data_IF_051581527769
#
_entry.id   IF_051581527769
#
_cell.length_a   1.000
_cell.length_b   1.000
_cell.length_c   1.000
_cell.angle_alpha   90.00
_cell.angle_beta   90.00
_cell.angle_gamma   90.00
#
_symmetry.space_group_name_H-M   'P 1'
#
loop_
_entity.id
_entity.type
_entity.pdbx_description
1 polymer ?
#
# COMPACT_ATOMS: atom_id res chain seq x y z
N UNK A 1 17.09 2.72 2.85
CA UNK A 1 17.44 1.71 2.57
C UNK A 1 16.29 1.20 1.50
N UNK A 2 14.94 0.63 2.02
CA UNK A 2 13.81 0.44 0.60
C UNK A 2 14.12 1.20 -0.24
N UNK A 3 13.85 2.44 -1.08
CA UNK A 3 13.92 3.21 -2.01
C UNK A 3 15.08 2.69 -2.56
N UNK A 4 16.23 3.19 -2.38
CA UNK A 4 17.49 2.36 -3.02
C UNK A 4 17.69 0.74 -3.76
N UNK A 5 16.85 -0.08 -2.77
CA UNK A 5 15.97 -1.52 -3.11
C UNK A 5 15.45 -1.45 -4.46
N UNK A 6 14.09 -0.44 -4.16
CA UNK A 6 13.25 -0.68 -5.38
C UNK A 6 13.57 -0.22 -6.40
N UNK A 7 14.82 1.25 -6.39
CA UNK A 7 15.47 1.80 -7.37
C UNK A 7 16.63 0.90 -8.42
N UNK A 8 17.31 0.05 -7.83
CA UNK A 8 17.78 -0.77 -8.01
C UNK A 8 16.77 -1.79 -8.90
N UNK A 9 16.03 -2.64 -8.01
CA UNK A 9 15.52 -3.57 -9.04
C UNK A 9 14.66 -3.06 -10.32
N UNK A 10 14.31 -1.81 -10.35
CA UNK A 10 13.02 -1.49 -11.78
C UNK A 10 14.08 -0.73 -12.31
N UNK A 11 15.41 -0.58 -12.31
CA UNK A 11 16.38 0.23 -12.94
C UNK A 11 15.90 1.72 -12.83
N UNK A 12 14.38 2.06 -12.34
CA UNK A 12 14.32 3.18 -12.33
C UNK A 12 14.12 4.79 -10.55
N UNK A 13 14.73 5.93 -11.07
CA UNK A 13 14.41 6.51 -10.04
C UNK A 13 13.03 6.90 -9.68
N UNK A 14 12.84 6.90 -7.93
CA UNK A 14 11.54 7.39 -7.66
C UNK A 14 10.95 8.68 -8.63
N UNK A 15 9.55 8.41 -8.78
CA UNK A 15 9.28 9.98 -9.56
C UNK A 15 8.30 11.07 -9.14
N UNK A 16 8.57 10.51 -7.84
CA UNK A 16 7.76 11.33 -6.43
C UNK A 16 8.21 11.27 -5.23
N UNK A 17 8.06 12.01 -4.29
CA UNK A 17 8.19 11.93 -2.87
C UNK A 17 6.84 12.65 -1.87
N UNK A 18 7.05 12.11 -0.66
CA UNK A 18 5.90 13.00 -0.09
C UNK A 18 6.27 12.82 1.75
N UNK A 19 5.51 13.87 2.18
CA UNK A 19 5.70 13.27 4.05
C UNK A 19 4.39 13.03 4.60
N UNK A 20 3.95 12.84 5.52
CA UNK A 20 2.31 12.56 5.97
C UNK A 20 2.63 12.66 7.75
N UNK A 21 2.78 14.20 7.96
CA UNK A 21 3.23 14.75 9.30
C UNK A 21 2.04 13.68 10.31
N UNK A 22 0.94 13.41 10.35
CA UNK A 22 0.40 13.04 10.75
C UNK A 22 0.67 11.65 11.21
N UNK A 23 1.71 10.48 10.65
CA UNK A 23 2.09 9.35 10.68
C UNK A 23 3.64 9.66 10.99
N UNK A 24 4.36 10.78 10.92
CA UNK A 24 5.30 10.97 11.10
C UNK A 24 6.44 9.95 9.93
N UNK A 25 6.02 10.11 8.65
CA UNK A 25 6.14 8.85 7.81
C UNK A 25 6.72 9.85 6.64
N UNK A 26 7.51 9.21 5.54
CA UNK A 26 7.82 9.65 4.31
C UNK A 26 7.56 8.81 3.30
N UNK A 27 7.84 9.09 2.07
CA UNK A 27 7.41 8.36 1.22
C UNK A 27 7.95 8.15 -0.37
N UNK A 28 8.62 7.06 -1.12
CA UNK A 28 8.20 7.65 -2.52
C UNK A 28 7.88 6.60 -3.47
N UNK A 29 7.32 6.84 -4.58
CA UNK A 29 6.61 7.11 -5.59
C UNK A 29 7.15 6.40 -6.90
N UNK A 30 6.71 5.13 -7.27
CA UNK A 30 7.13 4.79 -8.66
C UNK A 30 5.33 4.51 -9.11
N UNK A 31 5.51 5.23 -10.71
CA UNK A 31 3.80 4.79 -11.40
C UNK A 31 4.18 3.17 -12.03
N UNK A 32 3.11 2.14 -11.48
CA UNK A 32 3.05 1.09 -12.39
C UNK A 32 1.72 1.08 -13.25
N UNK A 33 1.57 1.87 -14.04
CA UNK A 33 0.46 2.44 -14.66
C UNK A 33 -0.45 3.17 -14.67
N UNK A 34 -1.73 3.43 -14.82
CA UNK A 34 -2.63 4.64 -15.12
C UNK A 34 -3.16 4.44 -13.73
N UNK A 35 -3.23 3.17 -13.09
CA UNK A 35 -4.35 3.10 -11.85
C UNK A 35 -3.47 2.41 -10.89
N UNK A 36 -2.52 2.18 -10.72
CA UNK A 36 -1.53 2.42 -9.37
C UNK A 36 -0.31 2.34 -9.31
N UNK A 37 0.52 2.58 -8.12
CA UNK A 37 1.86 2.90 -8.00
C UNK A 37 2.44 1.83 -6.85
N UNK A 38 3.79 1.98 -6.88
CA UNK A 38 4.39 1.32 -5.43
C UNK A 38 4.99 2.32 -4.80
N UNK A 39 4.85 2.44 -3.85
CA UNK A 39 5.38 2.92 -2.36
C UNK A 39 5.93 2.09 -1.61
N UNK A 40 7.64 3.16 -1.47
CA UNK A 40 8.55 2.87 -0.49
C UNK A 40 8.21 3.76 0.90
N UNK A 41 7.26 3.58 2.07
CA UNK A 41 7.60 3.90 3.35
C UNK A 41 8.22 3.61 4.43
N UNK A 42 8.55 4.82 5.00
CA UNK A 42 9.28 4.91 6.40
C UNK A 42 9.12 5.96 7.13
N UNK A 43 9.82 5.49 8.45
CA UNK A 43 9.64 6.46 9.38
C UNK A 43 10.68 7.54 9.18
N UNK A 44 9.91 8.56 9.10
CA UNK A 44 10.97 10.23 8.98
C UNK A 44 11.80 10.17 10.70
N UNK A 45 12.86 10.48 10.63
CA UNK A 45 13.59 10.26 11.92
C UNK A 45 13.78 11.77 12.38
N UNK A 46 13.21 12.76 11.13
CA UNK A 46 13.22 14.25 12.30
C UNK A 46 11.86 14.65 12.29
N UNK A 47 10.94 14.17 12.01
CA UNK A 47 9.58 14.31 12.45
C UNK A 47 9.40 13.56 13.73
N UNK A 48 8.58 14.53 14.55
CA UNK A 48 8.29 14.34 15.99
C UNK A 48 7.28 12.85 15.97
N UNK A 49 7.41 12.27 17.02
CA UNK A 49 6.69 10.65 17.39
C UNK A 49 5.43 11.15 17.22
N UNK A 50 4.31 10.30 16.76
CA UNK A 50 2.99 10.94 16.73
C UNK A 50 2.83 9.96 18.54
N UNK A 51 1.65 10.97 18.45
CA UNK A 51 1.10 10.31 20.24
C UNK A 51 -0.10 9.09 19.62
N UNK A 52 -0.16 8.41 18.82
CA UNK A 52 -0.90 7.10 18.34
C UNK A 52 -0.23 6.28 17.63
N UNK A 53 -0.26 4.77 17.66
CA UNK A 53 0.44 4.20 16.25
C UNK A 53 0.38 4.63 14.71
N UNK A 54 1.58 4.43 14.26
CA UNK A 54 1.63 4.80 12.86
C UNK A 54 1.51 3.57 12.18
N UNK A 55 0.55 4.07 11.09
CA UNK A 55 -0.42 3.11 9.59
C UNK A 55 1.09 1.89 9.42
N UNK A 56 0.25 0.72 8.71
CA UNK A 56 1.21 -0.46 8.05
C UNK A 56 1.87 -1.20 9.12
N UNK A 57 1.82 -1.13 10.74
CA UNK A 57 2.40 -1.68 11.29
C UNK A 57 3.65 -1.12 11.32
N UNK A 58 4.16 0.12 10.86
CA UNK A 58 5.15 0.37 10.47
C UNK A 58 6.77 0.80 12.15
N UNK A 59 5.76 0.65 13.45
CA UNK A 59 6.27 0.53 14.81
C UNK A 59 7.01 -0.72 14.80
N UNK A 60 6.32 -1.72 14.32
CA UNK A 60 6.87 -3.28 14.60
C UNK A 60 7.72 -3.29 13.71
N UNK A 61 7.77 -3.12 12.83
CA UNK A 61 8.67 -3.23 11.92
C UNK A 61 10.09 -3.33 11.93
N UNK A 62 10.27 -4.59 11.31
CA UNK A 62 11.84 -4.66 11.74
C UNK A 62 12.95 -5.92 10.73
N UNK A 63 13.55 -4.94 10.31
CA UNK A 63 14.12 -6.08 9.36
C UNK A 63 14.64 -5.13 7.83
N UNK A 64 15.23 -6.24 6.90
CA UNK A 64 15.51 -6.00 5.27
C UNK A 64 13.67 -5.04 5.04
N UNK A 65 14.06 -4.55 3.72
CA UNK A 65 12.74 -3.70 3.17
C UNK A 65 11.79 -4.86 2.47
N UNK A 66 10.73 -5.26 2.55
CA UNK A 66 10.10 -6.20 1.91
C UNK A 66 9.03 -5.34 1.08
N UNK A 67 7.73 -6.37 0.70
CA UNK A 67 6.10 -5.72 0.38
C UNK A 67 5.74 -6.25 2.04
N UNK A 68 5.63 -4.63 2.59
CA UNK A 68 4.87 -4.84 3.94
C UNK A 68 2.99 -4.77 3.83
N UNK A 69 2.87 -4.05 2.89
CA UNK A 69 1.58 -3.78 3.03
C UNK A 69 1.29 -3.32 1.09
N UNK A 70 -0.53 -3.67 1.21
CA UNK A 70 -0.85 -3.47 0.17
C UNK A 70 -2.59 -2.55 0.22
N UNK A 71 -2.64 -1.52 -0.64
CA UNK A 71 -3.83 -0.38 -0.37
C UNK A 71 -5.02 -0.79 -1.44
N UNK A 72 -5.83 -1.51 -1.37
CA UNK A 72 -7.08 -1.08 -2.23
C UNK A 72 -8.07 0.27 -1.86
N UNK A 73 -8.57 0.64 -3.57
CA UNK A 73 -9.38 1.97 -3.51
C UNK A 73 -10.24 1.59 -3.36
N UNK A 74 -11.23 2.28 -2.90
CA UNK A 74 -12.61 2.64 -2.52
C UNK A 74 -13.81 3.71 -3.33
N UNK A 75 -14.77 3.34 -3.49
CA UNK A 75 -15.58 5.07 -3.61
C UNK A 75 -16.59 5.13 -2.23
N UNK A 76 -16.46 4.51 -1.72
CA UNK A 76 -16.92 4.75 0.03
C UNK A 76 -16.54 4.16 1.07
N UNK A 77 -15.53 4.77 1.46
CA UNK A 77 -14.65 3.92 2.34
C UNK A 77 -15.48 3.50 3.94
N UNK A 78 -16.43 4.40 4.57
CA UNK A 78 -17.46 3.86 5.58
C UNK A 78 -17.99 3.24 5.25
N UNK A 79 -19.01 3.13 4.07
CA UNK A 79 -19.74 1.60 3.39
C UNK A 79 -19.03 0.82 3.79
N UNK A 80 -17.25 0.62 3.36
CA UNK A 80 -17.10 -0.81 3.01
C UNK A 80 -16.16 -1.29 4.09
N UNK A 81 -15.93 -0.09 5.31
CA UNK A 81 -15.74 -0.69 6.23
C UNK A 81 -16.60 -1.32 7.39
N UNK A 82 -17.49 -0.88 7.24
CA UNK A 82 -19.11 -1.09 8.10
C UNK A 82 -19.46 -2.57 7.33
N UNK A 83 -19.22 -3.00 6.69
CA UNK A 83 -19.19 -4.43 5.63
C UNK A 83 -17.78 -4.96 6.00
N UNK A 84 -16.35 -4.81 6.11
CA UNK A 84 -15.91 -5.35 6.29
C UNK A 84 -15.15 -5.71 7.76
N UNK A 85 -15.81 -4.97 8.26
CA UNK A 85 -15.41 -4.96 10.08
C UNK A 85 -14.63 -4.29 10.84
N UNK A 86 -14.43 -4.36 12.04
CA UNK A 86 -13.60 -3.27 12.73
C UNK A 86 -12.37 -4.12 12.81
N UNK A 87 -11.34 -5.04 12.51
CA UNK A 87 -9.91 -5.19 11.90
C UNK A 87 -9.88 -4.31 10.82
N UNK A 88 -10.50 -4.15 9.65
CA UNK A 88 -9.94 -2.57 9.15
C UNK A 88 -9.68 -1.56 9.57
N UNK A 89 -10.16 -1.23 10.57
CA UNK A 89 -10.12 0.33 11.53
C UNK A 89 -11.05 1.17 11.03
N UNK A 90 -11.02 2.73 11.31
CA UNK A 90 -11.61 3.66 10.93
C UNK A 90 -10.87 4.96 9.69
N UNK A 91 -12.01 5.10 9.36
CA UNK A 91 -10.93 5.87 8.08
C UNK A 91 -10.66 7.39 8.65
N UNK A 92 -9.19 7.75 8.34
CA UNK A 92 -8.53 8.92 8.84
C UNK A 92 -8.23 9.78 7.54
N UNK A 93 -8.70 11.19 7.60
CA UNK A 93 -8.83 11.57 6.70
C UNK A 93 -7.64 12.38 6.64
N UNK A 94 -6.65 12.31 5.22
CA UNK A 94 -5.50 13.37 5.10
C UNK A 94 -5.18 14.36 3.87
N UNK A 95 -4.87 14.76 3.69
CA UNK A 95 -4.14 16.09 2.80
C UNK A 95 -2.59 16.13 2.78
N UNK A 96 -2.57 16.46 1.40
CA UNK A 96 -0.88 16.27 0.86
C UNK A 96 -0.89 17.28 -0.57
N UNK A 97 -0.52 18.68 -0.49
CA UNK A 97 -0.88 19.39 -1.94
C UNK A 97 -2.30 19.67 -2.24
N UNK A 98 -2.76 19.07 -3.27
CA UNK A 98 -3.81 19.61 -4.08
C UNK A 98 -4.59 17.96 -3.58
N UNK A 99 -4.22 16.90 -2.97
CA UNK A 99 -4.65 15.65 -2.87
C UNK A 99 -5.52 15.20 -1.24
N UNK A 100 -6.16 14.84 -1.16
CA UNK A 100 -6.93 14.73 0.06
C UNK A 100 -7.24 12.99 -0.42
N UNK A 101 -7.39 12.26 0.64
CA UNK A 101 -7.82 11.09 0.99
C UNK A 101 -7.94 10.86 2.61
N UNK A 102 -9.10 9.86 2.43
CA UNK A 102 -9.43 8.75 3.71
C UNK A 102 -8.66 7.55 3.46
N UNK A 103 -8.06 7.13 4.58
CA UNK A 103 -7.29 5.81 4.77
C UNK A 103 -8.27 5.01 6.04
N UNK A 104 -7.94 3.97 5.60
CA UNK A 104 -8.14 2.61 7.17
C UNK A 104 -7.25 2.94 7.90
N UNK A 105 -7.41 2.90 9.20
CA UNK A 105 -6.30 2.64 10.10
C UNK A 105 -6.54 2.37 11.40
N UNK A 106 -6.18 0.91 11.70
CA UNK A 106 -6.58 0.39 13.03
C UNK A 106 -5.83 1.29 14.36
N UNK A 107 -6.77 0.96 15.34
CA UNK A 107 -5.76 1.51 17.00
C UNK A 107 -4.69 0.74 17.34
N UNK A 108 -4.42 -0.15 16.26
CA UNK A 108 -2.82 -0.56 16.67
C UNK A 108 -1.94 -0.35 15.92
N UNK A 109 -2.77 0.80 14.61
CA UNK A 109 -1.49 0.58 13.66
C UNK A 109 -1.79 -0.74 12.40
N UNK A 110 -1.78 -1.87 13.01
CA UNK A 110 -1.50 -3.06 12.41
C UNK A 110 -2.68 -3.15 11.19
N UNK A 111 -2.44 -3.88 10.05
CA UNK A 111 -3.40 -4.25 9.36
C UNK A 111 -3.71 -5.40 9.64
N UNK A 112 -5.31 -6.11 8.55
CA UNK A 112 -6.13 -6.95 9.13
C UNK A 112 -5.55 -8.02 8.73
N UNK A 113 -5.42 -9.69 9.04
CA UNK A 113 -4.43 -10.83 8.85
C UNK A 113 -3.35 -10.59 9.45
N UNK A 114 -2.72 -9.89 10.31
CA UNK A 114 -1.98 -10.19 10.63
C UNK A 114 -0.87 -9.16 9.82
N UNK A 115 -1.35 -8.15 9.35
CA UNK A 115 -0.71 -7.72 8.25
C UNK A 115 -0.62 -7.84 7.15
N UNK A 116 -1.36 -8.67 6.56
CA UNK A 116 -0.92 -9.19 5.38
C UNK A 116 -2.49 -8.82 4.48
N UNK A 117 -3.97 -8.74 5.06
CA UNK A 117 -4.86 -7.50 4.55
C UNK A 117 -4.35 -6.34 3.98
N UNK A 118 -5.51 -5.54 3.00
CA UNK A 118 -5.22 -4.50 2.37
C UNK A 118 -5.48 -3.20 3.95
N UNK A 119 -5.32 -2.76 3.49
CA UNK A 119 -5.64 -0.66 4.09
C UNK A 119 -6.49 -0.31 2.83
N UNK A 120 -7.43 0.01 3.31
CA UNK A 120 -8.54 1.08 2.16
C UNK A 120 -8.24 2.12 1.97
N UNK A 121 -8.26 2.88 1.03
CA UNK A 121 -8.40 4.45 0.54
C UNK A 121 -8.93 4.94 -0.19
N UNK A 122 -9.51 6.15 -0.06
CA UNK A 122 -10.67 6.60 -0.72
C UNK A 122 -9.96 7.98 -1.18
N UNK A 123 -9.83 8.45 -2.21
CA UNK A 123 -9.25 9.49 -3.07
C UNK A 123 -10.25 10.44 -3.12
N UNK A 124 -10.07 11.55 -2.85
CA UNK A 124 -11.14 12.64 -2.97
C UNK A 124 -10.72 13.45 -4.41
N UNK A 125 -12.42 13.45 -5.05
CA UNK A 125 -11.78 13.87 -6.62
C UNK A 125 -11.32 15.81 -6.51
N UNK A 126 -10.84 16.21 -7.36
CA UNK A 126 -10.45 15.66 -9.08
C UNK A 126 -9.52 14.86 -8.73
N UNK A 127 -8.18 14.87 -7.72
CA UNK A 127 -6.47 14.98 -7.69
C UNK A 127 -6.57 13.29 -7.48
N UNK A 128 -5.28 12.61 -8.15
CA UNK A 128 -4.99 10.99 -7.84
C UNK A 128 -4.00 11.04 -8.33
N UNK A 129 -3.09 10.23 -7.33
CA UNK A 129 -1.74 10.38 -7.43
C UNK A 129 -1.13 9.80 -9.26
N UNK A 130 -1.58 8.51 -9.52
CA UNK A 130 -1.25 7.83 -10.64
C UNK A 130 -1.66 9.37 -11.68
N UNK A 131 -2.42 10.10 -11.99
CA UNK A 131 -2.93 11.12 -13.01
C UNK A 131 -1.48 12.02 -13.08
N UNK A 132 -0.68 12.14 -12.15
CA UNK A 132 0.58 13.09 -12.20
C UNK A 132 1.59 12.50 -12.36
N UNK A 133 1.65 11.58 -12.05
CA UNK A 133 3.00 10.34 -12.19
C UNK A 133 3.36 10.40 -13.22
N UNK A 134 4.32 11.06 -13.88
CA UNK A 134 5.19 10.18 -15.14
C UNK A 134 4.95 8.54 -15.26
N UNK A 135 4.95 8.49 -16.49
CA UNK A 135 5.33 7.20 -17.12
C UNK A 135 6.48 6.41 -16.26
N UNK A 136 7.00 5.33 -15.57
CA UNK A 136 7.90 4.79 -14.98
C UNK A 136 8.15 3.74 -15.90
N UNK A 137 7.51 2.96 -17.00
CA UNK A 137 7.94 2.16 -18.07
C UNK A 137 7.48 0.60 -17.34
N UNK A 138 7.34 1.05 -15.88
CA UNK A 138 6.96 -0.46 -15.15
C UNK A 138 5.57 -0.59 -15.30
N UNK A 139 5.04 -1.70 -14.85
CA UNK A 139 4.21 -1.96 -14.92
C UNK A 139 3.25 -3.33 -13.56
N UNK A 140 2.79 -3.15 -13.29
CA UNK A 140 1.95 -4.57 -12.08
C UNK A 140 1.65 -5.80 -13.10
N UNK A 141 2.08 -6.45 -12.79
CA UNK A 141 1.74 -7.95 -13.60
C UNK A 141 1.09 -8.70 -12.26
N UNK A 142 1.38 -8.94 -11.44
CA UNK A 142 0.71 -9.66 -10.32
C UNK A 142 1.13 -9.52 -8.87
N UNK A 143 -0.09 -9.15 -7.71
CA UNK A 143 0.41 -9.11 -6.24
C UNK A 143 -0.06 -10.39 -6.19
N UNK A 144 0.84 -11.22 -5.42
CA UNK A 144 1.12 -12.37 -4.59
C UNK A 144 0.43 -12.03 -3.07
N UNK A 145 -0.59 -12.63 -2.61
CA UNK A 145 -0.85 -12.80 -1.34
C UNK A 145 -0.68 -14.36 -1.03
N UNK A 146 0.26 -14.40 -0.14
CA UNK A 146 0.17 -15.85 0.29
C UNK A 146 -0.23 -15.66 1.84
N UNK A 147 -1.37 -16.35 2.27
CA UNK A 147 -1.78 -16.76 3.68
C UNK A 147 -2.58 -18.35 4.22
N UNK A 148 -2.32 -18.17 5.38
CA UNK A 148 -2.95 -19.72 6.07
C UNK A 148 -4.42 -19.06 5.66
N UNK A 149 -4.74 -18.08 5.87
CA UNK A 149 -6.17 -17.61 5.62
C UNK A 149 -6.80 -16.94 4.27
N UNK A 150 -5.93 -17.32 3.42
CA UNK A 150 -6.10 -17.00 1.81
C UNK A 150 -7.52 -16.92 1.46
N UNK A 151 -8.08 -18.56 1.47
CA UNK A 151 -9.50 -18.48 1.54
C UNK A 151 -10.78 -17.68 1.87
N UNK A 152 -10.38 -17.38 3.12
CA UNK A 152 -11.13 -16.07 4.16
C UNK A 152 -11.07 -14.99 3.53
N UNK A 153 -9.48 -14.43 3.26
CA UNK A 153 -9.36 -13.16 3.05
C UNK A 153 -10.04 -13.09 1.84
N UNK A 154 -10.06 -13.89 0.59
CA UNK A 154 -10.51 -13.33 -0.76
C UNK A 154 -11.93 -13.25 -0.53
N UNK A 155 -12.77 -14.23 0.19
CA UNK A 155 -14.16 -14.40 0.53
C UNK A 155 -14.69 -13.38 0.86
N UNK A 156 -14.17 -12.51 2.33
CA UNK A 156 -14.04 -11.40 2.86
C UNK A 156 -14.43 -10.06 1.37
N UNK A 157 -12.93 -9.65 1.11
CA UNK A 157 -12.61 -8.67 0.08
C UNK A 157 -13.57 -9.40 -0.78
N UNK A 158 -14.18 -9.98 -1.74
CA UNK A 158 -15.20 -10.23 -2.51
C UNK A 158 -15.18 -9.35 -3.78
N UNK A 159 -16.37 -8.86 -3.64
CA UNK A 159 -16.66 -7.53 -4.30
C UNK A 159 -15.69 -6.14 -4.80
N UNK A 160 -14.60 -6.17 -4.19
CA UNK A 160 -13.93 -5.17 -3.78
C UNK A 160 -12.78 -5.19 -4.51
N UNK A 161 -12.51 -6.68 -5.00
CA UNK A 161 -11.63 -7.68 -5.83
C UNK A 161 -11.20 -7.43 -7.41
N UNK A 162 -12.20 -5.88 -8.26
CA UNK A 162 -11.91 -5.95 -9.24
C UNK A 162 -10.76 -6.32 -9.90
N UNK A 163 -9.68 -6.16 -9.40
CA UNK A 163 -8.26 -6.36 -9.80
C UNK A 163 -7.92 -7.69 -10.15
N UNK A 164 -7.81 -7.97 -11.77
CA UNK A 164 -7.21 -9.34 -11.84
C UNK A 164 -5.98 -9.57 -11.88
N UNK A 165 -5.03 -8.51 -11.35
CA UNK A 165 -3.53 -8.87 -11.04
C UNK A 165 -3.50 -9.60 -9.40
N UNK A 166 -4.24 -9.31 -8.57
CA UNK A 166 -4.60 -9.64 -7.37
C UNK A 166 -4.33 -11.36 -7.39
N UNK A 167 -3.76 -12.13 -6.68
CA UNK A 167 -4.00 -13.60 -6.61
C UNK A 167 -3.51 -13.77 -5.10
N UNK A 168 -4.42 -15.10 -4.59
CA UNK A 168 -4.40 -15.43 -3.23
C UNK A 168 -4.08 -16.82 -3.59
N UNK A 169 -3.05 -17.48 -2.54
CA UNK A 169 -2.80 -19.04 -2.46
C UNK A 169 -2.43 -19.07 -0.97
N UNK A 170 -2.96 -20.32 0.18
CA UNK A 170 -2.63 -20.76 0.52
C UNK A 170 -1.37 -21.03 1.12
N UNK A 171 -0.85 -20.84 2.36
CA UNK A 171 0.76 -20.96 2.69
C UNK A 171 1.45 -20.04 3.60
N UNK A 172 2.38 -20.44 3.94
CA UNK A 172 2.88 -19.41 5.01
C UNK A 172 3.19 -17.89 4.22
N UNK A 173 2.97 -16.92 5.53
CA UNK A 173 2.45 -15.70 4.41
C UNK A 173 3.31 -14.36 4.22
N UNK A 174 3.51 -14.55 3.11
CA UNK A 174 4.35 -13.35 2.10
C UNK A 174 3.27 -12.52 1.07
N UNK A 175 3.76 -11.59 1.22
CA UNK A 175 3.28 -10.91 -0.08
C UNK A 175 4.65 -10.55 -0.99
N UNK A 176 4.02 -10.80 -2.23
CA UNK A 176 5.42 -10.10 -3.22
C UNK A 176 4.59 -9.98 -4.37
N UNK A 177 5.25 -8.78 -5.63
CA UNK A 177 4.96 -8.57 -6.44
C UNK A 177 5.54 -8.55 -7.77
N UNK A 178 5.17 -8.87 -8.96
CA UNK A 178 5.72 -9.55 -9.98
C UNK A 178 5.77 -8.36 -10.98
N UNK A 179 6.84 -7.07 -11.43
CA UNK A 179 6.47 -5.79 -11.79
C UNK A 179 7.11 -6.04 -13.62
N UNK A 180 6.78 -5.87 -14.73
CA UNK A 180 7.34 -5.63 -15.60
C UNK A 180 8.31 -4.48 -15.63
N UNK A 181 9.31 -4.55 -16.23
CA UNK A 181 10.15 -3.23 -16.23
C UNK A 181 10.81 -3.47 -17.96
N UNK A 182 11.70 -2.19 -18.12
CA UNK A 182 12.56 -2.00 -19.76
C UNK A 182 13.59 -3.42 -19.77
N UNK A 183 14.11 -3.90 -18.51
CA UNK A 183 14.86 -5.02 -18.53
C UNK A 183 14.41 -6.33 -18.16
N UNK A 184 12.81 -6.48 -18.21
CA UNK A 184 12.37 -7.84 -17.74
C UNK A 184 11.65 -7.71 -16.67
N UNK A 185 10.72 -9.01 -16.35
CA UNK A 185 10.25 -8.80 -15.03
C UNK A 185 10.88 -9.02 -13.55
N UNK A 186 10.64 -8.53 -12.97
CA UNK A 186 11.63 -8.02 -11.73
C UNK A 186 10.54 -8.78 -10.27
N UNK A 187 10.90 -9.25 -9.10
CA UNK A 187 9.78 -9.83 -7.98
C UNK A 187 10.41 -9.17 -7.04
N UNK A 188 9.76 -8.62 -6.30
CA UNK A 188 9.77 -7.77 -5.24
C UNK A 188 8.93 -8.80 -4.26
N UNK A 189 9.76 -8.80 -3.00
CA UNK A 189 8.69 -9.23 -1.54
C UNK A 189 9.95 -9.61 -0.79
#
# INVERSE_FOLDING_TARGET
AATGLVQKSLGVAPLAQGEHPHFGTHNHLWGMGPDCYLESIAIDPEAPSPAHPRWFGLDWFSGPPQIASWVLATSDIKETLAQLGPSFGEPVGLHRGKYTWDISVSASGELPFGGFGPALIEWQPPAHPCQDLPDSGCRLLNLRVQHPQAGSMQWLLGDLLNDGRIRFSEGCAHISAEIQTDHGVVILG
#
